data_IF_131306867001
#
_entry.id   IF_131306867001
#
_cell.length_a   1.000
_cell.length_b   1.000
_cell.length_c   1.000
_cell.angle_alpha   90.00
_cell.angle_beta   90.00
_cell.angle_gamma   90.00
#
_symmetry.space_group_name_H-M   'P 1'
#
loop_
_entity.id
_entity.type
_entity.pdbx_description
1 polymer ?
#
# COMPACT_ATOMS: atom_id res chain seq x y z
N UNK A 1 -2.95 1.29 15.74
CA UNK A 1 -4.90 0.89 15.50
C UNK A 1 -5.09 1.26 13.60
N UNK A 2 -6.38 1.30 13.41
CA UNK A 2 -6.95 1.42 12.13
C UNK A 2 -7.59 2.57 12.24
N UNK A 3 -7.43 4.03 11.64
CA UNK A 3 -8.51 5.03 11.95
C UNK A 3 -9.78 4.67 11.00
N UNK A 4 -10.87 3.93 11.70
CA UNK A 4 -12.13 3.81 10.90
C UNK A 4 -13.48 4.13 11.88
N UNK A 5 -14.50 4.86 11.15
CA UNK A 5 -15.52 5.08 12.01
C UNK A 5 -16.07 5.08 13.17
N UNK A 6 -15.74 3.34 13.33
CA UNK A 6 -16.41 2.67 14.15
C UNK A 6 -15.53 1.12 14.38
N UNK A 7 -15.43 0.65 15.20
CA UNK A 7 -15.31 -0.92 15.39
C UNK A 7 -15.97 -1.77 14.29
N UNK A 8 -15.00 -2.52 13.48
CA UNK A 8 -15.89 -3.59 12.49
C UNK A 8 -14.27 -4.61 12.81
N UNK A 9 -15.16 -6.05 11.92
CA UNK A 9 -14.08 -6.60 11.17
C UNK A 9 -13.38 -5.86 10.69
N UNK A 10 -11.89 -6.47 10.37
CA UNK A 10 -10.98 -5.90 8.90
C UNK A 10 -10.73 -6.89 8.04
N UNK A 11 -11.15 -8.13 8.16
CA UNK A 11 -10.83 -9.41 6.99
C UNK A 11 -11.95 -10.02 7.24
N UNK A 12 -12.99 -9.87 6.86
CA UNK A 12 -13.11 -9.14 5.49
C UNK A 12 -13.83 -7.78 6.43
N UNK A 13 -13.37 -6.22 5.21
CA UNK A 13 -13.42 -5.27 5.69
C UNK A 13 -15.08 -4.70 5.03
N UNK A 14 -15.77 -4.67 6.01
CA UNK A 14 -17.27 -4.53 5.07
C UNK A 14 -17.53 -3.16 4.88
N UNK A 15 -16.91 -3.17 3.36
CA UNK A 15 -17.24 -1.51 2.48
C UNK A 15 -18.65 -1.61 1.87
N UNK A 16 -19.09 -0.79 0.99
CA UNK A 16 -20.37 -0.45 0.78
C UNK A 16 -19.59 -0.93 -0.32
N UNK A 17 -18.93 -0.87 -1.24
CA UNK A 17 -18.25 -1.36 -2.72
C UNK A 17 -18.34 -2.79 -2.83
N UNK A 18 -18.85 -3.37 -3.71
CA UNK A 18 -18.77 -4.90 -3.97
C UNK A 18 -18.15 -5.33 -5.06
N UNK A 19 -17.70 -4.57 -6.17
CA UNK A 19 -17.12 -4.91 -7.78
C UNK A 19 -16.17 -5.74 -7.36
N UNK A 20 -15.50 -5.73 -6.31
CA UNK A 20 -14.19 -7.04 -6.00
C UNK A 20 -14.30 -7.64 -5.16
N UNK A 21 -13.94 -8.83 -4.79
CA UNK A 21 -13.62 -9.64 -3.29
C UNK A 21 -13.32 -8.99 -2.43
N UNK A 22 -14.11 -8.96 -1.25
CA UNK A 22 -13.97 -8.76 0.01
C UNK A 22 -12.56 -7.78 0.17
N UNK A 23 -12.57 -6.63 0.71
CA UNK A 23 -11.10 -6.18 1.25
C UNK A 23 -11.06 -6.27 2.76
N UNK A 24 -9.47 -5.99 2.67
CA UNK A 24 -8.79 -5.90 4.26
C UNK A 24 -8.50 -4.67 4.70
N UNK A 25 -8.53 -4.28 5.60
CA UNK A 25 -7.77 -3.09 6.59
C UNK A 25 -6.88 -3.74 6.73
N UNK A 26 -5.54 -2.93 7.42
CA UNK A 26 -4.18 -3.14 8.00
C UNK A 26 -3.73 -1.77 8.44
N UNK A 27 -3.08 -1.43 9.59
CA UNK A 27 -2.37 -0.12 9.57
C UNK A 27 -1.22 -0.80 9.93
N UNK A 28 -0.02 -0.03 8.92
CA UNK A 28 1.72 -0.76 9.13
C UNK A 28 1.80 1.07 9.69
N UNK A 29 1.37 2.10 10.68
CA UNK A 29 1.83 3.18 10.94
C UNK A 29 1.22 4.07 9.99
N UNK A 30 0.25 3.87 8.75
CA UNK A 30 -0.72 4.54 7.71
C UNK A 30 -1.49 3.16 7.45
N UNK A 31 -3.00 4.06 7.63
CA UNK A 31 -4.25 2.84 6.89
C UNK A 31 -4.42 2.69 5.36
N UNK A 32 -3.93 1.05 5.51
CA UNK A 32 -3.98 0.52 3.76
C UNK A 32 -5.49 -0.04 3.65
N UNK A 33 -6.18 -0.13 2.87
CA UNK A 33 -6.91 -0.99 2.43
C UNK A 33 -6.65 -2.24 1.01
N UNK A 34 -6.47 -3.26 1.25
CA UNK A 34 -6.05 -4.36 0.17
C UNK A 34 -7.01 -5.48 -0.32
N UNK A 35 -7.20 -5.34 -1.59
CA UNK A 35 -8.02 -6.14 -2.32
C UNK A 35 -7.38 -7.19 -2.87
N UNK A 36 -7.77 -8.07 -2.84
CA UNK A 36 -6.96 -9.61 -3.99
C UNK A 36 -8.05 -9.66 -5.16
N UNK A 37 -7.02 -9.72 -6.48
CA UNK A 37 -7.87 -9.94 -7.41
C UNK A 37 -7.07 -10.87 -8.35
N UNK A 38 -7.20 -11.03 -9.26
CA UNK A 38 -6.42 -11.96 -10.45
C UNK A 38 -5.90 -11.25 -11.22
N UNK A 39 -6.09 -10.09 -11.42
CA UNK A 39 -5.01 -9.22 -12.62
C UNK A 39 -5.14 -7.89 -11.72
N UNK A 40 -4.44 -7.27 -11.67
CA UNK A 40 -3.47 -5.95 -10.85
C UNK A 40 -3.63 -4.71 -12.49
N UNK A 41 -3.77 -4.83 -13.43
CA UNK A 41 -4.43 -4.23 -14.58
C UNK A 41 -5.72 -4.11 -14.95
N UNK A 42 -6.32 -4.97 -14.39
CA UNK A 42 -7.68 -4.97 -15.05
C UNK A 42 -8.84 -4.04 -14.60
N UNK A 43 -8.62 -3.75 -12.94
CA UNK A 43 -9.81 -2.86 -12.23
C UNK A 43 -9.36 -1.52 -12.56
N UNK A 44 -10.08 -0.61 -13.02
CA UNK A 44 -9.60 0.67 -13.13
C UNK A 44 -9.40 1.17 -11.37
N UNK A 45 -7.89 1.25 -11.05
CA UNK A 45 -7.51 1.47 -9.76
C UNK A 45 -7.89 3.03 -8.93
N UNK A 46 -7.94 3.83 -9.81
CA UNK A 46 -8.28 5.11 -9.87
C UNK A 46 -9.85 5.68 -9.50
N UNK A 47 -10.61 4.79 -10.46
CA UNK A 47 -12.09 4.78 -10.17
C UNK A 47 -12.68 4.63 -8.38
N UNK A 48 -11.73 3.11 -8.60
CA UNK A 48 -12.05 2.44 -7.65
C UNK A 48 -11.75 2.83 -6.09
N UNK A 49 -10.44 3.63 -6.41
CA UNK A 49 -9.90 4.39 -4.92
C UNK A 49 -11.22 5.34 -4.73
N UNK A 50 -11.52 6.40 -5.58
CA UNK A 50 -12.68 7.45 -5.28
C UNK A 50 -13.37 6.84 -4.74
N UNK A 51 -14.26 5.74 -5.29
CA UNK A 51 -15.48 4.84 -4.37
C UNK A 51 -15.09 4.47 -3.08
N UNK A 52 -14.25 4.18 -2.76
CA UNK A 52 -13.80 3.26 -2.00
C UNK A 52 -13.91 4.13 -0.83
N UNK A 53 -12.76 5.38 -0.86
CA UNK A 53 -12.74 6.32 -0.34
C UNK A 53 -13.68 7.42 0.42
N UNK A 54 -15.05 7.10 -0.48
CA UNK A 54 -16.24 7.60 -0.61
C UNK A 54 -16.89 7.00 0.59
N UNK A 55 -16.35 6.02 0.93
CA UNK A 55 -17.35 5.11 2.29
C UNK A 55 -16.64 5.69 3.82
N UNK A 56 -17.83 6.26 4.24
CA UNK A 56 -17.95 6.88 5.65
C UNK A 56 -17.25 6.31 6.59
N UNK A 57 -17.11 4.81 6.14
CA UNK A 57 -16.10 3.98 7.42
C UNK A 57 -14.42 4.98 7.49
N UNK A 58 -14.30 5.15 6.34
CA UNK A 58 -13.22 5.42 6.16
C UNK A 58 -12.79 6.78 6.47
N UNK A 59 -12.71 7.41 7.31
CA UNK A 59 -12.97 8.75 8.19
C UNK A 59 -11.50 9.53 8.08
N UNK A 60 -10.28 8.80 7.87
CA UNK A 60 -9.02 9.83 7.64
C UNK A 60 -8.66 8.88 6.42
N UNK A 61 -9.33 8.65 5.09
CA UNK A 61 -8.88 7.50 3.93
C UNK A 61 -8.09 6.88 4.42
N UNK A 62 -7.36 6.16 3.18
CA UNK A 62 -6.65 4.95 3.50
C UNK A 62 -5.73 5.13 1.82
N UNK A 63 -4.45 4.35 1.73
CA UNK A 63 -3.97 3.62 0.50
C UNK A 63 -5.01 2.86 0.17
N UNK A 64 -5.25 2.83 -0.85
CA UNK A 64 -6.18 1.56 -1.61
C UNK A 64 -5.12 0.74 -2.36
N UNK A 65 -4.72 -0.27 -2.35
CA UNK A 65 -4.31 -1.45 -3.15
C UNK A 65 -4.56 -2.74 -3.67
N UNK A 66 -4.68 -2.95 -5.12
CA UNK A 66 -4.83 -3.97 -5.67
C UNK A 66 -3.74 -5.44 -5.90
N UNK A 67 -3.95 -6.64 -5.00
CA UNK A 67 -3.10 -7.51 -5.10
C UNK A 67 -3.38 -8.58 -5.55
N UNK A 68 -2.78 -9.03 -6.64
CA UNK A 68 -2.31 -10.23 -7.58
C UNK A 68 -1.36 -11.50 -6.71
N UNK A 69 -2.04 -12.74 -6.18
CA UNK A 69 -0.80 -13.52 -5.72
C UNK A 69 -0.30 -14.67 -7.00
N UNK A 70 0.80 -14.40 -7.31
CA UNK A 70 1.69 -15.16 -8.13
C UNK A 70 2.72 -16.22 -7.88
N UNK A 71 3.52 -16.45 -9.08
CA UNK A 71 4.51 -17.79 -8.96
C UNK A 71 4.29 -18.66 -7.29
N UNK A 72 2.76 -19.67 -7.41
CA UNK A 72 2.43 -20.51 -6.16
C UNK A 72 3.77 -21.55 -6.21
N UNK A 73 3.90 -22.08 -4.95
CA UNK A 73 4.64 -23.09 -4.35
C UNK A 73 4.30 -24.40 -4.27
N UNK A 74 4.65 -25.50 -4.29
CA UNK A 74 3.84 -27.13 -3.96
C UNK A 74 2.86 -26.53 -3.27
N UNK A 75 2.55 -26.12 -2.28
CA UNK A 75 1.92 -25.78 -1.54
C UNK A 75 0.49 -24.61 -1.40
N UNK A 76 0.84 -24.29 -2.71
CA UNK A 76 -0.04 -23.18 -2.91
C UNK A 76 -0.12 -21.53 -2.47
N UNK A 77 1.09 -21.57 -1.83
CA UNK A 77 1.70 -20.16 -1.65
C UNK A 77 2.54 -19.43 -2.97
N UNK A 78 1.68 -18.34 -2.52
CA UNK A 78 2.39 -17.60 -3.53
C UNK A 78 3.67 -16.54 -3.48
N UNK A 79 4.60 -17.02 -4.15
CA UNK A 79 6.03 -16.24 -3.68
C UNK A 79 6.42 -14.98 -3.97
N UNK A 80 5.20 -14.50 -5.48
CA UNK A 80 5.49 -12.96 -5.49
C UNK A 80 4.22 -12.62 -5.50
N UNK A 81 3.68 -11.36 -5.10
CA UNK A 81 2.80 -10.53 -5.11
C UNK A 81 3.06 -9.36 -6.06
N UNK A 82 2.04 -9.59 -6.79
CA UNK A 82 2.05 -8.58 -7.92
C UNK A 82 0.87 -7.22 -7.91
N UNK A 83 1.17 -5.72 -7.22
CA UNK A 83 0.78 -5.03 -6.47
C UNK A 83 0.41 -3.47 -7.67
N UNK A 84 -0.67 -2.97 -7.34
CA UNK A 84 -0.63 -1.45 -7.71
C UNK A 84 -1.46 -0.94 -6.65
N UNK A 85 -0.97 0.57 -6.29
CA UNK A 85 -1.79 1.56 -5.16
C UNK A 85 -2.02 2.80 -5.67
N UNK A 86 -2.83 3.54 -4.91
CA UNK A 86 -3.58 4.87 -4.65
C UNK A 86 -3.34 5.06 -3.07
N UNK A 87 -2.37 6.26 -3.42
CA UNK A 87 -1.91 6.84 -2.55
C UNK A 87 -2.97 8.06 -1.79
N UNK A 88 -3.04 7.66 -0.56
CA UNK A 88 -3.83 9.13 0.48
C UNK A 88 -3.11 10.10 -0.41
N UNK A 89 -3.98 11.39 -0.67
CA UNK A 89 -3.48 12.69 -0.90
C UNK A 89 -2.32 12.54 -2.12
N UNK A 90 -2.29 11.55 -2.85
CA UNK A 90 -1.28 11.62 -4.33
C UNK A 90 -1.86 11.10 -4.85
N UNK A 91 -2.99 9.91 -5.24
CA UNK A 91 -3.69 8.93 -6.57
C UNK A 91 -2.46 8.09 -6.71
N UNK A 92 -2.25 7.27 -7.71
CA UNK A 92 -1.52 6.23 -8.52
C UNK A 92 0.03 6.64 -8.25
N UNK A 93 0.56 6.12 -7.44
CA UNK A 93 2.13 5.77 -7.18
C UNK A 93 2.85 4.51 -8.51
N UNK A 94 4.04 4.72 -8.62
CA UNK A 94 4.87 3.64 -8.98
C UNK A 94 5.44 2.93 -7.91
N UNK A 95 5.65 3.22 -7.07
CA UNK A 95 5.90 2.34 -6.08
C UNK A 95 5.26 3.24 -4.31
N UNK A 96 4.93 2.05 -3.49
CA UNK A 96 4.50 2.45 -1.81
C UNK A 96 5.33 1.35 -0.83
N UNK A 97 6.25 1.84 -0.08
CA UNK A 97 7.16 0.58 0.20
C UNK A 97 5.60 -0.28 1.10
N UNK A 98 5.05 1.00 2.31
CA UNK A 98 4.34 0.76 3.14
C UNK A 98 3.25 -0.11 2.73
N UNK A 99 2.55 -0.08 1.81
CA UNK A 99 1.46 -0.82 1.23
C UNK A 99 1.89 -2.02 0.37
N UNK A 100 3.84 -2.36 0.21
CA UNK A 100 4.22 -3.40 0.18
C UNK A 100 4.11 -4.53 1.55
N UNK A 101 4.41 -3.86 2.66
CA UNK A 101 4.39 -4.37 3.51
C UNK A 101 2.79 -4.96 4.05
N UNK A 102 2.27 -3.87 3.99
CA UNK A 102 0.41 -3.90 3.95
C UNK A 102 -0.08 -5.28 3.39
N UNK A 103 0.12 -5.33 2.02
CA UNK A 103 -0.08 -6.36 1.04
C UNK A 103 0.70 -7.84 1.51
N UNK A 104 1.68 -8.10 1.76
CA UNK A 104 2.34 -9.24 2.77
C UNK A 104 1.86 -9.10 4.19
N UNK A 105 1.12 -8.70 5.09
CA UNK A 105 0.43 -8.94 6.40
C UNK A 105 -0.19 -9.34 6.35
N UNK A 106 -1.58 -9.01 4.95
CA UNK A 106 -3.24 -9.52 4.78
C UNK A 106 -2.55 -10.79 4.11
N UNK A 107 -1.55 -10.38 3.23
CA UNK A 107 -1.49 -12.08 2.64
C UNK A 107 -1.00 -13.56 3.51
N UNK A 108 -0.09 -12.58 4.54
CA UNK A 108 0.04 -13.82 5.65
C UNK A 108 -0.96 -14.08 5.86
N UNK A 109 -2.02 -13.48 6.95
CA UNK A 109 -3.38 -13.46 7.84
C UNK A 109 -4.19 -14.61 7.18
N UNK A 110 -4.15 -14.12 5.76
CA UNK A 110 -4.90 -15.22 4.91
C UNK A 110 -4.28 -16.26 4.25
N UNK A 111 -3.28 -16.83 4.91
CA UNK A 111 -2.30 -18.12 4.49
C UNK A 111 -1.93 -17.87 3.15
N UNK A 112 -1.96 -16.83 2.16
CA UNK A 112 -1.55 -16.94 0.88
C UNK A 112 -0.32 -17.19 0.32
N UNK A 113 0.87 -16.45 1.02
CA UNK A 113 2.22 -16.11 1.32
C UNK A 113 2.97 -17.38 2.55
N UNK A 114 4.30 -17.30 2.34
CA UNK A 114 4.91 -17.78 3.43
C UNK A 114 5.89 -16.22 4.15
N UNK A 115 6.66 -16.37 5.19
CA UNK A 115 7.04 -15.49 5.99
C UNK A 115 7.97 -14.74 5.00
N UNK A 116 8.59 -15.21 3.88
CA UNK A 116 9.01 -14.43 3.30
C UNK A 116 8.25 -14.28 1.61
N UNK A 117 8.49 -13.37 1.41
CA UNK A 117 7.40 -13.32 -0.31
C UNK A 117 8.00 -11.59 -0.63
N UNK A 118 7.94 -12.03 -1.98
CA UNK A 118 8.33 -10.65 -3.46
C UNK A 118 7.36 -9.90 -3.02
N UNK A 119 7.31 -8.40 -3.88
CA UNK A 119 6.25 -7.89 -4.00
C UNK A 119 6.16 -6.99 -5.22
N UNK A 120 5.92 -7.24 -6.47
CA UNK A 120 6.34 -6.38 -7.69
C UNK A 120 5.51 -5.16 -7.66
N UNK A 121 5.97 -4.09 -7.87
CA UNK A 121 5.26 -3.10 -7.68
C UNK A 121 5.47 -2.28 -9.22
N UNK A 122 4.95 -1.59 -9.96
CA UNK A 122 5.11 -0.84 -11.51
C UNK A 122 6.98 -0.43 -10.81
N UNK A 123 7.28 0.24 -10.05
CA UNK A 123 8.79 1.12 -10.03
C UNK A 123 9.89 0.17 -9.47
N UNK A 124 9.64 -1.26 -8.97
CA UNK A 124 10.15 -2.27 -8.68
C UNK A 124 10.08 -3.54 -8.04
N UNK A 125 10.64 -3.73 -7.67
CA UNK A 125 10.54 -5.29 -6.53
C UNK A 125 11.11 -4.89 -5.36
N UNK A 126 9.87 -5.20 -4.36
CA UNK A 126 10.88 -5.14 -2.82
C UNK A 126 10.45 -6.84 -2.72
N UNK A 127 11.32 -6.99 -1.22
CA UNK A 127 11.35 -7.92 -0.31
C UNK A 127 10.43 -7.52 0.81
N UNK A 128 9.27 -8.83 1.52
CA UNK A 128 8.96 -8.34 2.52
C UNK A 128 9.04 -9.72 3.48
N UNK A 129 9.54 -9.65 4.81
CA UNK A 129 9.88 -11.00 5.42
C UNK A 129 9.65 -10.55 7.07
N UNK A 130 8.38 -11.69 7.62
CA UNK A 130 7.73 -11.63 8.57
C UNK A 130 9.03 -12.41 9.53
N UNK A 131 9.23 -12.07 10.30
CA UNK A 131 9.94 -13.00 11.61
C UNK A 131 9.29 -13.32 12.55
N UNK A 132 9.87 -13.96 13.77
CA UNK A 132 9.06 -15.36 14.78
C UNK A 132 8.13 -14.39 15.71
N UNK A 133 8.51 -13.06 15.84
CA UNK A 133 8.20 -12.09 16.66
C UNK A 133 6.85 -11.45 15.89
N UNK A 134 6.81 -11.45 14.91
CA UNK A 134 5.84 -11.15 13.27
C UNK A 134 6.17 -9.64 13.14
N UNK A 135 7.11 -9.29 13.29
CA UNK A 135 7.76 -8.16 13.12
C UNK A 135 7.67 -8.00 11.53
N UNK A 136 7.11 -7.05 10.32
CA UNK A 136 7.39 -7.03 9.11
C UNK A 136 8.91 -6.18 8.28
N UNK A 137 9.44 -7.07 7.70
CA UNK A 137 10.88 -5.88 7.76
C UNK A 137 10.76 -6.30 6.34
N UNK A 138 11.29 -4.97 5.45
CA UNK A 138 11.08 -4.16 3.99
C UNK A 138 12.47 -4.53 3.77
N UNK A 139 13.06 -4.66 2.45
CA UNK A 139 14.04 -4.34 1.82
C UNK A 139 13.51 -4.34 0.89
N UNK A 140 15.04 -3.28 -0.16
CA UNK A 140 14.70 -2.74 -1.81
C UNK A 140 15.93 -1.92 -2.44
N UNK A 141 16.00 -2.14 -3.26
CA UNK A 141 17.04 -0.90 -4.14
C UNK A 141 16.92 0.43 -3.66
N UNK A 142 18.20 0.75 -3.54
CA UNK A 142 18.61 2.20 -3.31
C UNK A 142 19.51 2.55 -4.73
N UNK A 143 18.90 4.05 -4.87
CA UNK A 143 20.07 5.20 -5.83
C UNK A 143 20.34 6.73 -5.99
N UNK A 144 21.67 6.61 -5.63
CA UNK A 144 21.54 8.34 -5.57
C UNK A 144 21.38 9.00 -6.81
N UNK A 145 20.55 9.67 -7.55
CA UNK A 145 20.38 10.31 -8.58
C UNK A 145 21.09 11.60 -8.61
N UNK A 146 21.30 11.62 -7.58
CA UNK A 146 22.06 13.56 -8.23
C UNK A 146 22.72 13.70 -6.79
N UNK A 147 23.86 14.83 -6.61
CA UNK A 147 24.29 15.43 -5.49
C UNK A 147 25.07 16.80 -5.61
N UNK A 148 24.54 17.43 -5.40
CA UNK A 148 24.87 18.84 -6.02
C UNK A 148 24.90 19.84 -4.45
N UNK A 149 25.11 21.72 -4.95
CA UNK A 149 25.19 22.51 -4.44
C UNK A 149 24.07 23.49 -5.00
N UNK A 150 23.25 24.17 -3.98
CA UNK A 150 22.27 25.26 -4.73
C UNK A 150 22.76 26.68 -4.05
N UNK A 151 22.62 27.40 -4.75
CA UNK A 151 22.80 28.91 -4.93
C UNK A 151 21.95 28.94 -3.15
N UNK A 152 22.21 30.48 -3.22
CA UNK A 152 21.18 30.60 -2.11
C UNK A 152 19.90 31.23 -2.60
N UNK A 153 20.22 32.38 -3.12
CA UNK A 153 19.03 32.73 -4.48
C UNK A 153 17.75 32.29 -4.93
N UNK A 154 18.96 30.64 -5.51
CA UNK A 154 17.63 29.89 -5.90
C UNK A 154 16.59 29.26 -4.67
N UNK A 155 16.85 29.38 -3.30
CA UNK A 155 15.60 28.73 -2.31
C UNK A 155 14.90 30.41 -2.15
N UNK A 156 15.16 31.68 -2.42
CA UNK A 156 14.53 32.87 -1.93
C UNK A 156 12.45 32.60 -2.36
N UNK A 157 12.70 32.11 -3.60
CA UNK A 157 11.26 31.87 -3.67
C UNK A 157 10.71 30.61 -3.57
N UNK A 158 11.29 29.72 -2.89
CA UNK A 158 10.45 28.40 -2.21
C UNK A 158 9.89 28.66 -1.14
N UNK A 159 10.13 30.21 -0.08
CA UNK A 159 9.98 30.01 1.19
C UNK A 159 8.50 30.77 0.99
N UNK A 160 7.91 31.62 -0.14
CA UNK A 160 6.57 32.08 -0.24
C UNK A 160 5.58 31.09 -0.76
N UNK A 161 5.96 30.01 -1.62
CA UNK A 161 5.61 29.06 -1.60
C UNK A 161 5.03 27.66 -0.65
N UNK A 162 5.94 27.84 0.13
CA UNK A 162 6.16 26.89 1.69
C UNK A 162 5.07 27.03 2.50
N UNK A 163 4.10 27.84 2.13
CA UNK A 163 3.10 28.75 3.44
C UNK A 163 2.89 28.21 4.16
N UNK A 164 3.27 28.47 5.48
CA UNK A 164 2.87 28.03 7.20
C UNK A 164 2.64 26.68 7.30
N UNK A 165 4.00 26.06 7.13
CA UNK A 165 4.18 24.75 8.46
C UNK A 165 4.37 25.24 10.00
N UNK A 166 3.36 24.69 10.65
CA UNK A 166 3.16 25.22 12.11
C UNK A 166 4.09 24.57 12.82
N UNK A 167 4.73 25.53 13.35
CA UNK A 167 5.77 24.88 14.44
C UNK A 167 4.77 23.55 15.47
#
# INVERSE_FOLDING_TARGET
DIPLARAVETDPLPLAFTELPAAAAVSVGNPHVVFFVLDVDEPPLARIAEEVLADPLLVDGANISLVAAEERDARGRARLLRMRVFERGVGPTPSCGSAAVAAAAVAHRRGLVSDMVAVRQPGGQLGVTRDAQGHFWLAGPTALVARGLLAAELLEDAAEVAGEVPA
#
